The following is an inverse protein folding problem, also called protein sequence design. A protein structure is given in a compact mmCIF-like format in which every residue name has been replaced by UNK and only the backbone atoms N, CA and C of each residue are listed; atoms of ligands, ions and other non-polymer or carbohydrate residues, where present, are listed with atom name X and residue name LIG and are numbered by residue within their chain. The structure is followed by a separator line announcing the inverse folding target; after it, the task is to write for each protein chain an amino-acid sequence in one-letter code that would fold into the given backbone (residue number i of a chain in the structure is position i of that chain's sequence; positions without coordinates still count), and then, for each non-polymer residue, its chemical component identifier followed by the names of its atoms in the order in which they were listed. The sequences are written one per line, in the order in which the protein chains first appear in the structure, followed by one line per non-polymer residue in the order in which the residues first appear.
data_IF_600041446523
#
_entry.id   IF_600041446523
#
_cell.length_a   1.000
_cell.length_b   1.000
_cell.length_c   1.000
_cell.angle_alpha   90.00
_cell.angle_beta   90.00
_cell.angle_gamma   90.00
#
_symmetry.space_group_name_H-M   'P 1'
#
loop_
_entity.id
_entity.type
_entity.pdbx_description
1 polymer ?
#
# COMPACT_ATOMS: atom_id res chain seq x y z
N UNK A 1 -7.04 5.06 9.86
CA UNK A 1 -7.04 5.13 8.71
C UNK A 1 -6.71 7.02 7.83
N UNK A 2 -6.27 6.61 6.65
CA UNK A 2 -6.43 8.04 5.88
C UNK A 2 -7.00 8.76 5.10
N UNK A 3 -7.65 9.88 5.69
CA UNK A 3 -8.62 10.13 5.28
C UNK A 3 -9.03 11.24 3.73
N UNK A 4 -7.71 11.60 3.18
CA UNK A 4 -7.56 11.54 1.85
C UNK A 4 -8.17 10.53 0.77
N UNK A 5 -7.36 9.77 0.97
CA UNK A 5 -7.04 8.29 -0.01
C UNK A 5 -7.81 7.47 0.29
N UNK A 6 -8.58 7.64 1.44
CA UNK A 6 -9.23 6.66 2.16
C UNK A 6 -8.36 4.62 2.69
N UNK A 7 -7.27 4.57 2.22
CA UNK A 7 -5.84 3.61 2.53
C UNK A 7 -5.72 3.71 4.08
N UNK A 8 -5.34 2.28 4.30
CA UNK A 8 -4.96 2.87 5.85
C UNK A 8 -3.50 3.00 5.88
N UNK A 9 -3.02 4.07 7.28
CA UNK A 9 -2.36 4.63 7.71
C UNK A 9 -1.28 4.10 7.98
N UNK A 10 -0.28 4.78 8.39
CA UNK A 10 0.84 4.08 8.80
C UNK A 10 1.00 2.94 10.22
N UNK A 11 -0.09 3.42 10.84
CA UNK A 11 -0.36 2.81 12.68
C UNK A 11 -1.20 1.53 11.86
N UNK A 12 -2.63 1.60 11.28
CA UNK A 12 -3.04 0.48 10.87
C UNK A 12 -2.42 -0.27 10.39
N UNK A 13 -1.30 -0.01 9.23
CA UNK A 13 -0.47 -0.77 8.66
C UNK A 13 0.39 -2.09 9.36
N UNK A 14 0.93 -1.43 10.58
CA UNK A 14 1.50 -2.19 11.43
C UNK A 14 0.35 -3.10 12.14
N UNK A 15 -0.57 -2.65 12.78
CA UNK A 15 -1.21 -3.40 13.88
C UNK A 15 -1.54 -4.65 12.55
N UNK A 16 -1.94 -4.69 11.10
CA UNK A 16 -2.42 -5.30 10.56
C UNK A 16 -1.19 -6.41 10.30
N UNK A 17 0.20 -5.39 10.20
CA UNK A 17 1.06 -6.84 9.80
C UNK A 17 1.51 -7.42 10.88
N UNK A 18 1.53 -6.40 11.87
CA UNK A 18 1.74 -7.96 13.00
C UNK A 18 0.53 -9.02 13.45
N UNK A 19 -0.53 -8.78 13.32
CA UNK A 19 -1.59 -9.99 13.20
C UNK A 19 -1.07 -10.55 12.41
N UNK A 20 -0.76 -10.01 11.03
CA UNK A 20 -0.41 -11.48 10.07
C UNK A 20 1.01 -12.38 10.10
N UNK A 21 1.71 -11.67 10.66
CA UNK A 21 3.31 -12.10 11.00
C UNK A 21 3.13 -12.82 12.40
N UNK A 22 2.31 -12.77 13.00
CA UNK A 22 2.00 -13.53 14.39
C UNK A 22 1.42 -14.63 14.08
N UNK A 23 0.94 -15.29 13.37
CA UNK A 23 0.35 -16.38 12.69
C UNK A 23 0.73 -17.81 12.76
N UNK A 24 0.48 -19.21 13.20
CA UNK A 24 0.80 -20.23 13.63
C UNK A 24 1.52 -20.54 12.13
N UNK A 25 0.97 -20.06 11.22
CA UNK A 25 1.66 -20.20 9.49
C UNK A 25 1.37 -19.35 8.74
N UNK A 26 2.29 -18.17 9.26
CA UNK A 26 2.52 -17.03 8.13
C UNK A 26 2.84 -17.07 6.99
N UNK A 27 2.10 -16.58 5.94
CA UNK A 27 3.24 -16.53 4.65
C UNK A 27 4.00 -15.68 4.55
N UNK A 28 4.97 -16.26 3.67
CA UNK A 28 5.90 -14.84 2.96
C UNK A 28 5.38 -14.07 2.88
N UNK A 29 5.87 -12.58 2.83
CA UNK A 29 5.47 -11.33 2.86
C UNK A 29 6.30 -10.59 1.77
N UNK A 30 5.87 -10.18 0.74
CA UNK A 30 6.52 -9.42 -0.27
C UNK A 30 5.92 -7.68 0.23
N UNK A 31 7.22 -6.67 0.69
CA UNK A 31 6.57 -5.37 1.21
C UNK A 31 7.12 -4.42 -0.19
N UNK A 32 6.10 -4.12 -0.54
CA UNK A 32 7.02 -2.90 -1.95
C UNK A 32 6.33 -1.34 -1.41
N UNK A 33 7.38 -0.44 -1.03
CA UNK A 33 7.55 0.83 -0.69
C UNK A 33 7.56 1.66 -1.92
N UNK A 34 6.68 2.66 -2.39
CA UNK A 34 6.58 3.42 -3.10
C UNK A 34 6.49 4.90 -2.29
N UNK A 35 7.36 5.84 -3.51
CA UNK A 35 7.35 6.99 -3.40
C UNK A 35 7.31 7.80 -4.79
N UNK A 36 6.38 8.76 -4.25
CA UNK A 36 6.14 9.51 -5.72
C UNK A 36 7.49 10.19 -5.85
N UNK A 37 7.88 10.31 -7.23
CA UNK A 37 9.26 11.27 -7.98
C UNK A 37 8.61 12.37 -7.83
N UNK A 38 9.21 13.60 -7.67
CA UNK A 38 9.16 14.77 -7.47
C UNK A 38 7.60 15.52 -7.30
N UNK A 39 7.11 14.68 -6.10
CA UNK A 39 5.45 15.00 -6.12
C UNK A 39 5.35 16.65 -5.57
N UNK A 40 6.37 16.95 -4.76
CA UNK A 40 6.92 18.49 -4.19
C UNK A 40 6.54 19.24 -5.34
N UNK A 41 7.45 19.23 -6.33
CA UNK A 41 7.32 19.80 -7.70
C UNK A 41 5.93 20.19 -8.50
N UNK A 42 5.20 18.58 -8.06
CA UNK A 42 3.73 18.90 -8.72
C UNK A 42 2.66 20.37 -7.63
N UNK A 43 2.94 19.89 -6.38
CA UNK A 43 2.78 20.88 -5.51
C UNK A 43 2.77 21.99 -6.04
N UNK A 44 4.17 22.62 -5.80
CA UNK A 44 4.63 24.08 -6.12
C UNK A 44 4.32 24.62 -7.19
N UNK A 45 4.12 23.74 -8.91
CA UNK A 45 3.54 24.52 -10.06
C UNK A 45 2.50 24.12 -10.28
N UNK A 46 1.34 23.05 -9.36
CA UNK A 46 0.14 23.21 -9.45
C UNK A 46 -0.60 23.14 -9.03
N UNK A 47 -0.03 23.47 -7.54
CA UNK A 47 -1.04 23.95 -6.23
C UNK A 47 -0.84 22.24 -5.67
N UNK A 48 -1.91 22.42 -3.80
CA UNK A 48 -1.93 20.93 -3.29
C UNK A 48 -3.07 20.32 -4.09
N UNK A 49 -4.13 20.82 -4.21
CA UNK A 49 -5.70 20.54 -4.80
C UNK A 49 -4.97 19.58 -5.87
N UNK A 50 -4.01 19.52 -6.49
CA UNK A 50 -4.01 18.83 -7.86
C UNK A 50 -2.86 17.89 -7.48
N UNK A 51 -1.96 17.97 -6.19
CA UNK A 51 -1.15 16.66 -5.75
C UNK A 51 -2.31 16.10 -5.09
N UNK A 52 -3.40 16.85 -4.07
CA UNK A 52 -4.00 15.53 -3.71
C UNK A 52 -5.11 14.90 -4.51
N UNK A 53 -5.65 15.48 -5.58
CA UNK A 53 -6.31 14.61 -6.44
C UNK A 53 -5.21 13.37 -7.32
N UNK A 54 -3.71 13.58 -7.86
CA UNK A 54 -2.72 12.23 -7.55
C UNK A 54 -2.42 12.10 -6.65
N UNK A 55 -2.92 12.22 -5.08
CA UNK A 55 -2.68 11.37 -4.61
C UNK A 55 -4.02 10.03 -4.32
N UNK A 56 -5.13 10.86 -4.77
CA UNK A 56 -6.17 9.99 -4.45
C UNK A 56 -6.19 8.94 -5.84
N UNK A 57 -5.91 9.58 -7.43
CA UNK A 57 -5.82 8.91 -7.82
C UNK A 57 -4.88 7.36 -7.96
N UNK A 58 -3.85 7.50 -7.79
CA UNK A 58 -3.00 6.07 -6.82
C UNK A 58 -3.09 5.66 -5.91
N UNK A 59 -4.25 5.96 -4.87
CA UNK A 59 -4.62 5.17 -4.42
C UNK A 59 -5.86 4.29 -4.73
N UNK A 60 -6.67 4.66 -5.99
CA UNK A 60 -7.47 4.09 -6.49
C UNK A 60 -6.81 2.68 -7.61
N UNK A 61 -6.10 3.48 -8.55
CA UNK A 61 -4.88 2.43 -9.01
C UNK A 61 -4.34 1.24 -8.15
N UNK A 62 -3.99 1.40 -7.06
CA UNK A 62 -3.44 0.52 -6.14
C UNK A 62 -4.31 -0.35 -5.73
N UNK A 63 -5.47 0.39 -5.43
CA UNK A 63 -7.04 -0.63 -4.92
C UNK A 63 -7.40 -1.88 -5.96
N UNK A 64 -7.07 -1.29 -7.35
CA UNK A 64 -8.02 -1.73 -8.91
C UNK A 64 -7.02 -2.40 -9.51
N UNK A 65 -5.76 -2.46 -9.67
CA UNK A 65 -4.34 -3.39 -9.39
C UNK A 65 -3.81 -3.87 -9.00
N UNK A 66 -4.13 -4.21 -7.77
CA UNK A 66 -2.91 -5.30 -6.78
C UNK A 66 -4.13 -6.38 -6.97
N UNK A 67 -3.59 -7.57 -7.18
CA UNK A 67 -4.30 -8.84 -7.04
C UNK A 67 -4.85 -9.37 -6.21
N UNK A 68 -5.92 -9.83 -5.40
CA UNK A 68 -6.26 -10.54 -4.37
C UNK A 68 -5.78 -11.93 -4.79
N UNK A 69 -4.39 -12.03 -3.73
CA UNK A 69 -3.88 -13.50 -3.51
C UNK A 69 -4.60 -14.06 -2.74
N UNK A 70 -5.19 -15.40 -4.04
CA UNK A 70 -6.13 -16.50 -3.37
C UNK A 70 -5.34 -17.44 -2.86
N UNK A 71 -4.42 -18.18 -2.20
CA UNK A 71 -4.24 -19.52 -1.72
C UNK A 71 -5.15 -20.12 -0.73
N UNK A 72 -5.12 -21.47 -0.92
CA UNK A 72 -6.20 -21.87 -0.30
C UNK A 72 -6.54 -22.03 1.18
N UNK A 73 -4.60 -21.89 1.87
CA UNK A 73 -4.35 -21.62 3.10
C UNK A 73 -4.63 -20.40 3.73
N UNK A 74 -4.88 -19.11 2.75
CA UNK A 74 -4.70 -17.58 3.55
C UNK A 74 -5.82 -17.02 3.40
N UNK A 75 -5.90 -16.55 4.13
CA UNK A 75 -7.54 -15.36 3.92
C UNK A 75 -6.98 -14.51 2.69
N UNK A 76 -7.54 -14.19 1.77
CA UNK A 76 -7.10 -12.97 0.35
C UNK A 76 -7.34 -12.07 1.64
N UNK A 77 -5.49 -11.62 0.73
CA UNK A 77 -5.50 -10.24 1.75
C UNK A 77 -4.65 -9.23 1.31
N UNK A 78 -4.60 -8.01 0.62
CA UNK A 78 -3.78 -6.71 0.40
C UNK A 78 -3.78 -5.84 0.87
N UNK A 79 -2.61 -5.23 1.69
CA UNK A 79 -2.23 -3.59 2.52
C UNK A 79 -2.01 -2.98 1.91
N UNK A 80 -2.95 -2.09 1.28
CA UNK A 80 -2.29 -0.68 0.62
C UNK A 80 -2.18 0.48 1.75
N UNK A 81 -1.57 0.51 1.89
CA UNK A 81 -1.09 2.40 3.08
C UNK A 81 -0.73 3.08 2.97
N UNK A 82 -1.03 4.97 3.14
CA UNK A 82 -0.26 5.37 3.43
C UNK A 82 0.60 5.95 3.97
N UNK A 83 2.33 6.02 4.30
CA UNK A 83 2.15 5.97 5.48
C UNK A 83 3.45 7.61 5.62
N UNK A 84 3.27 8.43 4.52
CA UNK A 84 4.14 9.77 4.01
C UNK A 84 3.11 10.37 3.75
N UNK A 85 3.77 11.59 3.23
CA UNK A 85 2.91 12.35 2.23
C UNK A 85 2.57 12.07 0.88
N UNK A 86 3.72 11.52 0.25
CA UNK A 86 3.81 11.24 -0.91
C UNK A 86 4.39 9.25 -1.31
N UNK A 87 4.39 8.89 0.12
CA UNK A 87 5.02 7.56 0.38
C UNK A 87 3.66 6.39 0.44
N UNK A 88 3.39 5.41 0.11
CA UNK A 88 2.67 4.32 0.15
C UNK A 88 3.66 2.92 0.14
N UNK A 89 2.82 1.93 0.90
CA UNK A 89 3.60 0.85 1.36
C UNK A 89 2.20 0.03 1.17
N UNK A 90 2.48 -1.21 -0.38
CA UNK A 90 1.78 -2.59 -0.18
C UNK A 90 2.35 -3.55 0.16
N UNK A 91 1.95 -4.51 0.93
CA UNK A 91 1.94 -5.74 1.44
C UNK A 91 1.04 -6.40 0.88
N UNK A 92 1.69 -7.88 0.59
CA UNK A 92 1.21 -8.88 -0.51
C UNK A 92 1.46 -10.16 0.06
N UNK A 93 0.80 -11.27 0.04
CA UNK A 93 1.82 -12.75 0.62
C UNK A 93 2.45 -12.80 -0.87
N UNK A 94 3.22 -14.06 -1.13
CA UNK A 94 4.77 -13.86 -1.97
C UNK A 94 4.90 -15.55 -1.84
N UNK A 95 5.04 -16.36 -2.57
CA UNK A 95 5.58 -17.63 -2.60
C UNK A 95 7.07 -17.31 -3.14
N UNK A 96 7.59 -16.82 -3.63
CA UNK A 96 9.15 -16.19 -3.95
C UNK A 96 9.36 -14.95 -4.30
N UNK A 97 10.48 -14.29 -3.92
CA UNK A 97 11.49 -12.99 -4.80
C UNK A 97 10.97 -12.64 -6.10
N UNK A 98 10.79 -13.60 -6.89
CA UNK A 98 10.56 -13.37 -8.36
C UNK A 98 9.07 -12.97 -8.40
N UNK A 99 7.99 -13.16 -7.89
CA UNK A 99 6.62 -12.63 -7.73
C UNK A 99 6.66 -11.18 -7.36
N UNK A 100 7.75 -11.10 -6.24
CA UNK A 100 7.77 -9.51 -5.73
C UNK A 100 7.94 -8.48 -6.42
N UNK A 101 8.63 -8.65 -7.89
CA UNK A 101 9.14 -7.91 -9.05
C UNK A 101 8.16 -7.16 -10.21
#
# INVERSE_FOLDING_TARGET
HDILTSLSNREKLLIDLQEQISAKRAPTLAVLFVDLDDFKHINDNYGHNVGDKLLVHLSALLRKELPIYIEPDYRPWILASRVGADEFVVVFPCNNSLEAR
#
